data_IF_686270059587
#
_entry.id   IF_686270059587
#
_cell.length_a   1.000
_cell.length_b   1.000
_cell.length_c   1.000
_cell.angle_alpha   90.00
_cell.angle_beta   90.00
_cell.angle_gamma   90.00
#
_symmetry.space_group_name_H-M   'P 1'
#
loop_
_entity.id
_entity.type
_entity.pdbx_description
1 polymer ?
#
# COMPACT_ATOMS: atom_id res chain seq x y z
N UNK A 1 -3.78 28.65 -20.78
CA UNK A 1 -3.07 27.87 -20.20
C UNK A 1 -4.95 26.56 -20.17
N UNK A 2 -4.73 25.28 -20.76
CA UNK A 2 -5.58 24.66 -20.38
C UNK A 2 -5.44 23.94 -19.02
N UNK A 3 -6.79 23.78 -17.91
CA UNK A 3 -6.54 23.31 -16.86
C UNK A 3 -6.42 21.54 -17.03
N UNK A 4 -4.94 21.05 -16.03
CA UNK A 4 -5.09 19.69 -16.03
C UNK A 4 -5.34 19.37 -14.72
N UNK A 5 -5.80 18.51 -14.35
CA UNK A 5 -6.35 18.07 -13.05
C UNK A 5 -5.00 17.18 -12.32
N UNK A 6 -4.60 17.35 -11.42
CA UNK A 6 -3.48 16.78 -10.69
C UNK A 6 -3.45 14.63 -10.75
N UNK A 7 -4.47 14.73 -10.87
CA UNK A 7 -5.22 13.04 -10.90
C UNK A 7 -5.82 13.20 -12.10
N UNK A 8 -5.13 12.38 -13.30
CA UNK A 8 -5.48 12.36 -14.41
C UNK A 8 -4.81 10.95 -15.12
N UNK A 9 -5.32 10.58 -16.14
CA UNK A 9 -5.42 9.63 -17.31
C UNK A 9 -4.38 9.64 -18.22
N UNK A 10 -3.49 9.35 -18.40
CA UNK A 10 -2.69 9.69 -19.75
C UNK A 10 -3.09 9.05 -20.56
N UNK A 11 -2.28 9.84 -21.87
CA UNK A 11 -3.57 9.76 -23.46
C UNK A 11 -2.87 8.29 -23.64
N UNK A 12 -4.18 7.86 -24.54
CA UNK A 12 -3.73 6.65 -24.50
C UNK A 12 -4.40 5.63 -23.22
N UNK A 13 -4.89 5.76 -22.19
CA UNK A 13 -5.04 5.21 -21.09
C UNK A 13 -4.86 4.44 -20.01
N UNK A 14 -3.42 3.88 -20.37
CA UNK A 14 -3.05 2.67 -20.01
C UNK A 14 -2.27 3.27 -18.53
N UNK A 15 -1.79 4.42 -18.11
CA UNK A 15 -1.74 5.00 -17.15
C UNK A 15 -2.42 6.20 -16.45
N UNK A 16 -2.43 5.84 -15.06
CA UNK A 16 -3.12 6.98 -14.25
C UNK A 16 -2.11 7.49 -13.58
N UNK A 17 -2.15 8.82 -13.74
CA UNK A 17 -1.26 9.61 -13.44
C UNK A 17 -1.33 10.24 -12.00
N UNK A 18 -0.65 10.56 -11.05
CA UNK A 18 -0.81 11.39 -9.73
C UNK A 18 0.60 12.56 -10.13
N UNK A 19 0.19 13.60 -10.52
CA UNK A 19 1.38 15.06 -10.99
C UNK A 19 1.45 15.61 -8.98
N UNK A 20 2.85 16.56 -9.35
CA UNK A 20 2.73 16.91 -8.12
C UNK A 20 2.02 17.48 -7.16
N UNK A 21 1.84 17.01 -5.72
CA UNK A 21 0.68 17.89 -5.08
C UNK A 21 -0.62 17.30 -5.52
N UNK A 22 -0.95 16.16 -6.24
CA UNK A 22 -1.98 15.04 -6.26
C UNK A 22 -2.17 14.14 -5.27
N UNK A 23 -3.41 13.57 -5.03
CA UNK A 23 -3.43 12.56 -3.78
C UNK A 23 -4.61 11.56 -4.19
N UNK A 24 -4.40 10.55 -3.87
CA UNK A 24 -5.22 9.13 -3.80
C UNK A 24 -5.40 8.86 -3.01
N UNK A 25 -6.54 9.49 -2.37
CA UNK A 25 -7.42 9.04 -0.61
C UNK A 25 -7.98 7.80 -0.81
N UNK A 26 -7.59 6.83 -0.44
CA UNK A 26 -8.62 5.44 -0.17
C UNK A 26 -9.39 5.37 0.83
N UNK A 27 -10.90 5.79 1.01
CA UNK A 27 -11.31 5.63 2.05
C UNK A 27 -11.73 4.58 2.25
N UNK A 28 -12.22 4.16 3.58
CA UNK A 28 -12.66 2.73 4.32
C UNK A 28 -13.33 2.05 3.14
N UNK A 29 -13.49 0.88 3.14
CA UNK A 29 -13.99 -0.19 2.00
C UNK A 29 -13.24 0.28 0.65
N UNK A 30 -12.34 0.82 0.36
CA UNK A 30 -11.74 1.36 -1.07
C UNK A 30 -10.65 0.15 -1.24
N UNK A 31 -10.69 -0.15 -2.40
CA UNK A 31 -9.29 -1.32 -2.33
C UNK A 31 -8.82 -0.95 -3.76
N UNK A 32 -7.01 -1.33 -3.78
CA UNK A 32 -6.27 -1.33 -4.99
C UNK A 32 -6.21 -2.34 -5.26
N UNK A 33 -6.48 -3.40 -6.50
CA UNK A 33 -6.66 -4.73 -7.34
C UNK A 33 -5.35 -4.54 -8.27
N UNK A 34 -4.79 -5.67 -7.90
CA UNK A 34 -3.97 -6.40 -8.70
C UNK A 34 -4.32 -7.53 -9.88
N UNK A 35 -4.29 -7.11 -10.87
CA UNK A 35 -5.42 -8.51 -11.94
C UNK A 35 -6.93 -8.54 -11.30
N UNK A 36 -7.50 -7.96 -10.99
CA UNK A 36 -8.97 -8.07 -10.58
C UNK A 36 -9.00 -8.54 -9.09
N UNK A 37 -8.02 -9.20 -8.23
CA UNK A 37 -7.64 -9.30 -6.79
C UNK A 37 -6.85 -8.64 -5.78
N UNK A 38 -7.04 -8.09 -4.63
CA UNK A 38 -6.56 -7.86 -4.12
C UNK A 38 -4.88 -8.59 -3.51
N UNK A 39 -4.16 -7.67 -3.17
CA UNK A 39 -2.66 -8.22 -2.92
C UNK A 39 -3.20 -9.15 -1.88
N UNK A 40 -2.70 -10.22 -1.47
CA UNK A 40 -2.83 -11.21 -0.11
C UNK A 40 -2.24 -10.63 1.03
N UNK A 41 -2.33 -11.27 2.17
CA UNK A 41 -1.55 -11.03 3.58
C UNK A 41 -0.68 -11.44 3.52
N UNK A 42 0.75 -10.77 4.10
CA UNK A 42 1.88 -11.56 4.24
C UNK A 42 1.59 -12.19 5.77
N UNK A 43 1.70 -13.30 6.59
CA UNK A 43 1.85 -13.68 7.63
C UNK A 43 2.83 -12.80 8.79
N UNK A 44 2.30 -12.34 9.89
CA UNK A 44 3.18 -11.20 10.40
C UNK A 44 4.42 -12.47 10.59
N UNK A 45 5.76 -11.14 10.81
CA UNK A 45 6.61 -12.32 11.01
C UNK A 45 6.96 -12.44 12.36
N UNK A 46 7.01 -13.70 13.13
CA UNK A 46 7.03 -13.92 14.38
C UNK A 46 8.68 -13.87 14.37
N UNK A 47 9.26 -13.27 16.17
CA UNK A 47 10.29 -13.13 16.50
C UNK A 47 10.75 -14.71 16.71
N UNK A 48 11.80 -15.06 16.23
CA UNK A 48 12.14 -16.84 16.64
C UNK A 48 13.85 -16.61 16.76
N UNK A 49 14.34 -16.66 17.70
CA UNK A 49 15.54 -17.36 18.00
C UNK A 49 16.32 -16.50 18.95
N UNK A 50 17.75 -16.49 19.11
CA UNK A 50 18.76 -16.25 19.88
C UNK A 50 18.94 -14.66 20.37
N UNK A 51 18.53 -14.45 18.99
CA UNK A 51 18.87 -12.53 18.76
C UNK A 51 17.50 -11.56 18.74
N UNK A 52 17.05 -12.55 19.81
CA UNK A 52 15.63 -11.63 19.85
C UNK A 52 15.30 -10.91 19.82
N UNK A 53 16.15 -9.62 20.73
CA UNK A 53 16.30 -7.97 20.82
C UNK A 53 16.94 -7.20 19.78
N UNK A 54 16.95 -7.54 18.91
CA UNK A 54 17.76 -6.97 17.50
C UNK A 54 16.61 -7.23 16.51
N UNK A 55 16.22 -8.21 16.76
CA UNK A 55 14.80 -8.95 15.83
C UNK A 55 13.59 -8.61 16.25
N UNK A 56 13.44 -8.20 17.08
CA UNK A 56 12.26 -7.24 17.63
C UNK A 56 12.34 -6.25 16.88
N UNK A 57 13.21 -4.89 16.66
CA UNK A 57 12.97 -4.04 16.35
C UNK A 57 12.52 -4.02 14.33
N UNK A 58 13.12 -5.49 14.12
CA UNK A 58 12.84 -5.20 12.59
C UNK A 58 11.37 -6.02 12.54
N UNK A 59 11.42 -6.54 13.40
CA UNK A 59 9.45 -7.23 13.58
C UNK A 59 8.47 -6.33 13.37
N UNK A 60 8.81 -5.58 14.58
CA UNK A 60 8.19 -4.33 14.82
C UNK A 60 7.71 -3.51 13.53
N UNK A 61 9.44 -3.15 12.71
CA UNK A 61 8.60 -1.97 11.61
C UNK A 61 7.99 -2.99 10.47
N UNK A 62 8.50 -4.54 10.33
CA UNK A 62 8.19 -5.25 9.28
C UNK A 62 6.40 -5.36 9.19
N UNK A 63 5.84 -5.63 10.74
CA UNK A 63 4.27 -5.50 11.10
C UNK A 63 3.30 -4.37 11.22
N UNK A 64 4.41 -3.24 11.28
CA UNK A 64 4.10 -1.83 10.98
C UNK A 64 3.63 -1.41 9.43
N UNK A 65 4.55 -1.81 9.01
CA UNK A 65 4.10 -1.33 7.60
C UNK A 65 3.27 -2.33 6.62
N UNK A 66 3.15 -3.22 7.20
CA UNK A 66 2.42 -4.51 6.78
C UNK A 66 0.89 -4.00 6.97
N UNK A 67 0.46 -3.32 8.43
CA UNK A 67 -0.47 -2.94 9.16
C UNK A 67 -0.88 -1.40 8.06
N UNK A 68 0.17 -0.50 7.51
CA UNK A 68 -0.13 0.60 6.82
C UNK A 68 -0.57 0.27 5.56
N UNK A 69 0.29 -0.87 4.78
CA UNK A 69 -0.11 -1.35 3.20
C UNK A 69 -1.63 -1.88 3.42
N UNK A 70 -2.27 -2.39 4.33
CA UNK A 70 -3.76 -2.79 4.79
C UNK A 70 -4.69 -1.90 4.65
N UNK A 71 -3.97 -0.31 5.54
CA UNK A 71 -4.97 0.73 5.62
C UNK A 71 -5.24 1.53 4.30
N UNK A 72 -4.08 0.91 3.64
CA UNK A 72 -3.98 1.79 2.38
C UNK A 72 -5.38 1.42 1.03
N UNK A 73 -5.46 -0.01 1.28
CA UNK A 73 -6.19 -0.69 0.75
C UNK A 73 -5.35 -1.67 -0.34
N UNK A 74 -4.27 -1.68 -0.16
CA UNK A 74 -3.09 -2.86 -0.95
C UNK A 74 -2.80 -3.96 -0.91
N UNK A 75 -3.18 -4.12 0.32
CA UNK A 75 -3.57 -5.74 0.78
C UNK A 75 -4.80 -6.08 1.97
N UNK A 76 -4.98 -7.30 1.11
CA UNK A 76 -6.15 -8.01 1.73
C UNK A 76 -6.08 -8.00 3.20
N UNK A 77 -6.90 -7.68 4.12
CA UNK A 77 -7.03 -8.20 5.85
C UNK A 77 -7.11 -9.79 5.65
N UNK A 78 -5.98 -10.14 6.41
CA UNK A 78 -6.31 -11.45 7.14
C UNK A 78 -7.66 -12.12 7.72
#
# INVERSE_FOLDING_TARGET
MTYQPKVYRKQGGDELVVASGGVINVETGGILKANGTQAAFVADVATTGTYATDDDAIVAAINSLKTALVGAGIMAAS
#
